data_IF_103849634702
#
_entry.id   IF_103849634702
#
_cell.length_a   1.000
_cell.length_b   1.000
_cell.length_c   1.000
_cell.angle_alpha   90.00
_cell.angle_beta   90.00
_cell.angle_gamma   90.00
#
_symmetry.space_group_name_H-M   'P 1'
#
loop_
_entity.id
_entity.type
_entity.pdbx_description
1 polymer ?
#
# COMPACT_ATOMS: atom_id res chain seq x y z
N UNK A 1 16.08 10.42 5.68
CA UNK A 1 15.09 11.64 5.15
C UNK A 1 16.06 12.56 5.58
N UNK A 2 15.91 13.65 5.00
CA UNK A 2 16.35 15.32 5.47
C UNK A 2 14.46 16.10 6.18
N UNK A 3 14.87 16.95 7.23
CA UNK A 3 13.41 17.56 7.42
C UNK A 3 12.67 17.96 6.89
N UNK A 4 12.75 18.25 5.88
CA UNK A 4 11.75 18.52 4.54
C UNK A 4 10.72 16.50 4.32
N UNK A 5 11.51 15.76 4.30
CA UNK A 5 11.22 14.54 4.27
C UNK A 5 11.89 13.36 4.76
N UNK A 6 11.33 13.33 6.20
CA UNK A 6 12.40 12.43 6.89
C UNK A 6 11.81 10.83 7.09
N UNK A 7 10.59 10.41 6.32
CA UNK A 7 10.23 9.26 5.61
C UNK A 7 10.34 9.28 4.50
N UNK A 8 10.87 9.45 3.58
CA UNK A 8 10.63 9.53 1.63
C UNK A 8 9.13 9.79 1.61
N UNK A 9 8.36 10.21 2.12
CA UNK A 9 7.03 10.09 1.00
C UNK A 9 6.99 10.62 -0.23
N UNK A 10 7.82 11.95 -0.35
CA UNK A 10 7.37 12.78 -1.34
C UNK A 10 8.58 12.32 -2.76
N UNK A 11 9.50 11.47 -2.08
CA UNK A 11 10.30 11.69 -3.27
C UNK A 11 9.41 10.41 -4.57
N UNK A 12 8.84 10.18 -4.71
CA UNK A 12 8.20 8.91 -5.15
C UNK A 12 7.32 10.17 -6.65
N UNK A 13 7.17 11.22 -6.20
CA UNK A 13 6.40 12.05 -7.04
C UNK A 13 7.17 12.65 -7.90
N UNK A 14 8.40 12.95 -7.73
CA UNK A 14 9.40 13.08 -8.65
C UNK A 14 9.44 12.07 -9.87
N UNK A 15 9.80 10.93 -9.45
CA UNK A 15 10.15 10.21 -9.84
C UNK A 15 8.93 9.68 -10.78
N UNK A 16 7.46 9.69 -10.46
CA UNK A 16 6.27 9.68 -11.54
C UNK A 16 6.22 10.35 -12.60
N UNK A 17 6.58 11.74 -11.55
CA UNK A 17 6.63 13.51 -12.90
C UNK A 17 7.43 12.87 -14.42
N UNK A 18 8.38 11.95 -13.96
CA UNK A 18 9.56 11.85 -15.07
C UNK A 18 8.92 10.51 -15.76
N UNK A 19 8.66 9.25 -15.25
CA UNK A 19 7.78 8.59 -15.98
C UNK A 19 6.77 8.44 -16.46
N UNK A 20 5.97 8.95 -15.96
CA UNK A 20 4.25 10.15 -17.47
C UNK A 20 5.05 10.83 -18.31
N UNK A 21 5.82 11.19 -18.54
CA UNK A 21 6.42 11.96 -19.71
C UNK A 21 7.23 11.06 -20.55
N UNK A 22 7.78 9.81 -19.98
CA UNK A 22 8.53 8.90 -21.22
C UNK A 22 7.57 7.68 -21.80
N UNK A 23 6.51 7.57 -20.97
CA UNK A 23 5.10 6.42 -21.58
C UNK A 23 4.02 6.88 -21.26
N UNK A 24 3.09 6.97 -22.22
CA UNK A 24 2.06 7.18 -22.06
C UNK A 24 1.05 5.95 -21.48
N UNK A 25 0.07 5.99 -20.99
CA UNK A 25 -1.24 5.07 -20.17
C UNK A 25 -1.01 4.76 -18.82
N UNK A 26 0.20 5.19 -18.26
CA UNK A 26 0.48 5.65 -17.24
C UNK A 26 -0.92 6.23 -16.44
N UNK A 27 -1.84 5.91 -15.55
CA UNK A 27 -2.34 6.27 -14.45
C UNK A 27 -2.43 6.09 -13.10
N UNK A 28 -2.95 7.54 -12.62
CA UNK A 28 -2.12 7.78 -10.84
C UNK A 28 -3.19 7.64 -10.00
N UNK A 29 -4.41 7.16 -10.44
CA UNK A 29 -5.81 7.24 -9.61
C UNK A 29 -5.75 6.43 -8.46
N UNK A 30 -5.20 5.02 -8.56
CA UNK A 30 -5.48 3.86 -7.39
C UNK A 30 -3.73 4.03 -6.38
N UNK A 31 -2.79 4.84 -7.66
CA UNK A 31 -1.86 5.49 -6.65
C UNK A 31 -1.78 6.75 -5.75
N UNK A 32 -2.99 7.15 -5.97
CA UNK A 32 -2.90 8.92 -5.42
C UNK A 32 -3.63 8.13 -4.35
N UNK A 33 -4.80 7.47 -4.44
CA UNK A 33 -5.89 6.57 -3.41
C UNK A 33 -4.80 5.94 -2.39
N UNK A 34 -4.11 4.97 -3.13
CA UNK A 34 -3.74 4.29 -1.68
C UNK A 34 -2.41 4.96 -0.89
N UNK A 35 -1.85 5.96 -1.80
CA UNK A 35 -0.67 7.11 -1.23
C UNK A 35 -1.51 7.54 0.05
N UNK A 36 -2.29 7.83 -0.15
CA UNK A 36 -2.81 8.99 0.93
C UNK A 36 -3.59 8.00 1.73
N UNK A 37 -4.37 6.68 1.52
CA UNK A 37 -4.61 6.32 2.91
C UNK A 37 -3.40 5.48 3.24
N UNK A 38 -2.28 5.05 2.71
CA UNK A 38 -1.48 3.93 3.26
C UNK A 38 -0.29 4.63 3.39
N UNK A 39 0.20 6.00 3.26
CA UNK A 39 1.31 6.38 3.64
C UNK A 39 1.26 7.56 4.49
N UNK A 40 2.17 7.48 4.97
CA UNK A 40 2.21 9.18 5.93
C UNK A 40 1.98 10.12 5.42
N UNK A 41 1.22 11.48 5.73
CA UNK A 41 1.16 12.79 5.32
C UNK A 41 2.10 13.55 6.18
N UNK A 42 2.34 15.05 6.02
CA UNK A 42 3.03 15.54 6.50
C UNK A 42 2.35 15.90 7.67
N UNK A 43 1.35 15.86 8.60
CA UNK A 43 1.10 16.08 9.96
C UNK A 43 1.47 14.65 10.91
N UNK A 44 1.13 13.66 10.15
CA UNK A 44 1.78 12.27 10.75
C UNK A 44 2.98 12.46 10.88
N UNK A 45 3.97 12.52 9.68
CA UNK A 45 5.29 12.61 9.83
C UNK A 45 5.99 13.32 10.96
N UNK A 46 5.41 14.62 11.03
CA UNK A 46 5.55 15.70 12.31
C UNK A 46 5.40 14.80 13.60
N UNK A 47 4.20 14.50 13.87
CA UNK A 47 3.70 13.84 14.87
C UNK A 47 4.64 12.73 15.84
N UNK A 48 4.71 11.73 14.44
CA UNK A 48 6.02 10.68 14.60
C UNK A 48 7.33 11.33 14.79
N UNK A 49 7.69 12.35 14.32
CA UNK A 49 9.18 12.70 14.91
C UNK A 49 8.99 13.53 16.22
N UNK A 50 8.35 14.61 16.44
CA UNK A 50 8.33 15.16 17.54
C UNK A 50 8.15 14.24 18.94
N UNK A 51 7.48 13.19 18.82
CA UNK A 51 7.33 12.21 19.89
C UNK A 51 8.26 11.09 19.41
N UNK A 52 8.98 10.96 18.78
CA UNK A 52 10.01 10.08 18.54
C UNK A 52 9.75 8.42 18.84
N UNK A 53 8.27 8.53 17.93
CA UNK A 53 7.35 7.09 17.53
C UNK A 53 7.66 6.08 16.65
N UNK A 54 9.05 6.05 16.36
CA UNK A 54 9.51 5.36 15.22
C UNK A 54 11.30 4.60 15.81
N UNK A 55 10.73 3.64 16.17
CA UNK A 55 12.43 3.10 16.45
C UNK A 55 12.56 1.80 15.27
N UNK A 56 11.89 1.48 14.07
CA UNK A 56 12.63 0.79 13.38
C UNK A 56 13.35 1.62 12.40
N UNK A 57 14.61 0.80 11.85
CA UNK A 57 15.50 1.34 11.04
C UNK A 57 14.92 1.44 9.18
N UNK A 58 14.33 0.34 8.88
CA UNK A 58 13.49 0.85 7.69
C UNK A 58 12.21 1.47 7.52
N UNK A 59 12.27 2.87 6.62
CA UNK A 59 11.58 3.99 6.50
C UNK A 59 10.69 3.93 5.55
N UNK A 60 10.87 2.93 4.34
CA UNK A 60 10.26 2.86 3.44
C UNK A 60 9.22 3.10 3.41
N UNK A 61 8.17 4.30 2.15
CA UNK A 61 6.68 4.75 2.39
C UNK A 61 6.03 3.92 1.39
N UNK A 62 7.03 3.66 -0.02
CA UNK A 62 6.44 3.32 -1.10
C UNK A 62 7.76 2.67 -1.92
N UNK A 63 7.77 2.13 -3.07
CA UNK A 63 8.61 1.56 -4.43
C UNK A 63 8.27 1.40 -5.49
N UNK A 64 8.63 1.75 -6.44
CA UNK A 64 8.11 1.64 -7.58
C UNK A 64 8.92 0.73 -8.58
N UNK A 65 8.44 0.00 -9.36
CA UNK A 65 9.03 -1.66 -9.83
C UNK A 65 8.78 -1.25 -11.81
N UNK A 66 9.61 -1.24 -12.68
CA UNK A 66 9.34 -1.64 -14.22
C UNK A 66 9.36 -3.15 -14.57
N UNK A 67 8.48 -3.51 -15.03
CA UNK A 67 8.29 -4.83 -15.64
C UNK A 67 8.72 -4.12 -17.30
N UNK A 68 9.96 -4.54 -17.63
CA UNK A 68 10.33 -4.18 -19.13
C UNK A 68 9.97 -5.20 -20.61
N UNK A 69 9.41 -4.87 -21.14
CA UNK A 69 8.98 -5.64 -22.13
C UNK A 69 8.97 -4.63 -23.97
N UNK A 70 9.81 -5.47 -24.68
CA UNK A 70 10.52 -4.98 -25.92
C UNK A 70 10.62 -3.53 -25.64
N UNK A 71 10.06 -2.13 -25.90
CA UNK A 71 9.97 -0.80 -25.94
C UNK A 71 9.72 -0.17 -25.29
N UNK A 72 8.95 -0.82 -24.35
CA UNK A 72 7.46 -0.58 -23.12
C UNK A 72 8.01 -1.01 -21.73
N UNK A 73 7.16 -0.61 -20.93
CA UNK A 73 7.78 -0.83 -19.32
C UNK A 73 6.04 -0.63 -18.86
N UNK A 74 6.00 -1.75 -17.88
CA UNK A 74 4.60 -1.63 -17.02
C UNK A 74 4.89 -1.26 -15.35
N UNK A 75 4.48 -0.08 -15.33
CA UNK A 75 4.74 0.60 -13.84
C UNK A 75 4.06 -0.18 -12.71
N UNK A 76 4.69 -0.08 -11.44
CA UNK A 76 3.98 -0.63 -10.50
C UNK A 76 4.04 0.03 -9.43
N UNK A 77 3.53 -0.14 -7.97
CA UNK A 77 3.73 0.58 -7.07
C UNK A 77 3.88 -0.43 -5.79
N UNK A 78 4.42 -0.60 -4.65
CA UNK A 78 4.49 -1.55 -3.59
C UNK A 78 4.50 -0.27 -2.54
N UNK A 79 3.24 -0.05 -1.90
CA UNK A 79 3.02 0.76 -0.40
C UNK A 79 3.27 0.22 0.57
N UNK A 80 4.19 0.93 1.75
CA UNK A 80 4.12 -0.28 3.11
C UNK A 80 3.69 0.42 4.54
N UNK A 81 2.14 0.13 4.56
CA UNK A 81 1.97 1.17 5.94
C UNK A 81 2.26 0.99 7.44
N UNK A 82 3.22 0.22 7.58
CA UNK A 82 3.87 0.23 9.13
C UNK A 82 3.99 1.56 9.69
N UNK A 83 4.59 2.47 9.40
CA UNK A 83 4.82 3.84 9.99
C UNK A 83 3.19 4.81 9.72
N UNK A 84 2.89 4.35 8.71
CA UNK A 84 0.98 4.78 8.85
C UNK A 84 0.50 4.09 10.10
N UNK A 85 0.59 2.76 9.92
CA UNK A 85 -0.07 2.19 11.51
C UNK A 85 0.54 2.83 12.92
N UNK A 86 1.92 2.86 12.80
CA UNK A 86 2.16 3.64 14.19
C UNK A 86 1.68 5.68 14.22
N UNK A 87 1.45 5.96 13.31
CA UNK A 87 1.11 7.19 13.60
C UNK A 87 -0.46 7.35 13.70
N UNK A 88 -1.35 6.35 13.39
CA UNK A 88 -2.68 6.11 13.39
C UNK A 88 -3.17 5.60 14.41
N UNK A 89 -2.61 4.68 15.37
CA UNK A 89 -2.96 3.62 15.63
C UNK A 89 -3.49 2.91 15.34
N UNK A 90 -3.89 2.43 14.03
CA UNK A 90 -5.17 1.00 13.38
C UNK A 90 -3.94 0.11 12.79
N UNK A 91 -4.45 -0.79 12.76
CA UNK A 91 -3.63 -2.24 12.67
C UNK A 91 -3.07 -1.96 10.70
N UNK A 92 -2.46 -2.96 10.59
CA UNK A 92 -1.52 -2.98 9.23
C UNK A 92 -2.92 -3.19 8.64
N UNK A 93 -3.69 -4.62 8.81
CA UNK A 93 -4.73 -4.96 8.16
C UNK A 93 -6.00 -4.24 8.63
N UNK A 94 -6.41 -3.14 9.09
CA UNK A 94 -7.39 -2.36 8.84
C UNK A 94 -7.30 -1.20 7.85
N UNK A 95 -5.92 -1.03 7.76
CA UNK A 95 -5.02 -0.03 6.60
C UNK A 95 -5.49 -0.70 5.66
N UNK A 96 -5.15 -1.98 5.04
CA UNK A 96 -4.84 -2.46 3.99
C UNK A 96 -6.19 -3.06 3.40
N UNK A 97 -6.57 -3.53 4.23
CA UNK A 97 -7.98 -4.57 3.86
C UNK A 97 -9.21 -2.94 3.91
N UNK A 98 -9.45 -2.45 4.62
CA UNK A 98 -10.03 -1.25 4.95
C UNK A 98 -10.01 -0.37 3.74
N UNK A 99 -8.59 0.07 2.93
CA UNK A 99 -8.62 0.61 2.01
C UNK A 99 -8.62 -0.04 0.82
N UNK A 100 -8.88 -1.25 0.47
CA UNK A 100 -9.21 -2.02 -0.37
C UNK A 100 -10.83 -2.59 -0.40
N UNK A 101 -11.18 -2.69 0.82
CA UNK A 101 -13.11 -2.49 0.94
C UNK A 101 -13.60 -1.51 0.42
N UNK A 102 -12.95 -0.55 0.68
CA UNK A 102 -13.79 1.17 0.30
C UNK A 102 -13.38 1.49 -1.34
N UNK A 103 -12.32 1.27 -1.47
CA UNK A 103 -11.86 1.19 -3.31
C UNK A 103 -13.19 0.57 -3.90
N UNK A 104 -13.49 -0.84 -3.70
CA UNK A 104 -13.95 -2.13 -4.33
C UNK A 104 -15.81 -1.81 -4.24
N UNK A 105 -15.74 -0.78 -3.55
CA UNK A 105 -17.49 0.31 -3.48
C UNK A 105 -17.26 0.85 -4.80
N UNK A 106 -16.42 1.39 -5.09
CA UNK A 106 -16.08 2.59 -6.53
C UNK A 106 -16.25 1.34 -7.44
N UNK A 107 -15.25 0.60 -7.01
CA UNK A 107 -14.53 -0.33 -8.62
C UNK A 107 -15.16 -2.00 -8.23
N UNK A 108 -15.61 -2.16 -8.72
CA UNK A 108 -17.24 -3.27 -7.94
C UNK A 108 -16.40 -4.90 -8.94
N UNK A 109 -15.58 -4.27 -9.58
CA UNK A 109 -15.08 -5.88 -10.62
C UNK A 109 -13.63 -6.69 -10.07
N UNK A 110 -13.05 -5.91 -8.64
CA UNK A 110 -11.95 -6.49 -7.48
C UNK A 110 -13.05 -6.78 -6.81
N UNK A 111 -14.36 -7.44 -6.00
CA UNK A 111 -14.91 -6.98 -4.89
C UNK A 111 -15.01 -8.43 -4.85
N UNK A 112 -15.11 -9.35 -5.73
CA UNK A 112 -15.18 -10.33 -6.03
C UNK A 112 -14.10 -11.24 -4.93
N UNK A 113 -13.36 -11.20 -5.76
CA UNK A 113 -11.63 -11.75 -5.41
C UNK A 113 -11.05 -10.81 -3.97
N UNK A 114 -11.37 -9.71 -3.52
CA UNK A 114 -11.35 -9.28 -2.28
C UNK A 114 -11.87 -9.94 -1.09
N UNK A 115 -13.45 -10.28 -1.23
CA UNK A 115 -14.11 -10.88 -0.85
C UNK A 115 -13.71 -12.10 0.09
N UNK A 116 -13.23 -13.20 -1.03
CA UNK A 116 -12.60 -14.54 -1.11
C UNK A 116 -11.64 -14.28 -0.38
N UNK A 117 -10.57 -13.61 -0.35
CA UNK A 117 -9.39 -13.31 0.36
C UNK A 117 -9.42 -12.52 1.59
N UNK A 118 -10.51 -11.43 1.83
CA UNK A 118 -10.76 -11.36 3.54
C UNK A 118 -11.14 -12.48 4.37
N UNK A 119 -12.36 -13.21 3.79
CA UNK A 119 -13.19 -14.44 4.49
C UNK A 119 -11.95 -15.35 4.79
N UNK A 120 -11.23 -15.95 4.14
CA UNK A 120 -9.95 -16.66 4.05
C UNK A 120 -8.83 -16.08 5.46
N UNK A 121 -8.65 -15.17 5.17
CA UNK A 121 -7.46 -13.97 6.07
C UNK A 121 -8.43 -13.90 7.74
N UNK A 122 -9.81 -14.15 7.76
CA UNK A 122 -10.54 -14.11 8.76
C UNK A 122 -10.55 -15.25 9.38
N UNK A 123 -11.10 -16.38 8.63
CA UNK A 123 -11.57 -17.93 8.93
C UNK A 123 -10.03 -18.23 9.71
N UNK A 124 -8.78 -18.11 8.88
CA UNK A 124 -7.54 -18.23 9.14
C UNK A 124 -6.83 -17.82 10.66
N UNK A 125 -7.33 -16.64 10.82
CA UNK A 125 -7.22 -15.22 11.96
C UNK A 125 -7.95 -16.07 13.34
N UNK A 126 -9.25 -16.53 13.25
CA UNK A 126 -9.84 -17.24 14.24
C UNK A 126 -9.77 -18.20 14.40
N UNK A 127 -9.33 -19.17 13.98
CA UNK A 127 -8.24 -20.32 13.86
C UNK A 127 -7.24 -20.47 14.70
N UNK A 128 -6.64 -19.62 14.29
CA UNK A 128 -5.07 -19.55 14.99
C UNK A 128 -5.46 -18.74 16.59
N UNK A 129 -6.50 -18.43 17.05
CA UNK A 129 -6.45 -17.46 18.17
C UNK A 129 -7.34 -18.53 18.73
N UNK A 130 -8.19 -19.43 18.26
CA UNK A 130 -8.79 -20.86 19.12
C UNK A 130 -7.48 -21.78 19.52
N UNK A 131 -6.13 -21.71 18.95
CA UNK A 131 -5.39 -22.46 19.36
C UNK A 131 -4.99 -23.60 18.10
N UNK A 132 -5.83 -23.38 16.64
CA UNK A 132 -5.19 -24.11 15.79
C UNK A 132 -4.15 -23.82 15.30
N UNK A 133 -3.94 -24.98 14.53
CA UNK A 133 -2.47 -25.57 13.71
C UNK A 133 -1.88 -24.40 13.36
N UNK A 134 -2.23 -23.63 12.52
CA UNK A 134 -2.01 -22.76 11.48
C UNK A 134 -1.88 -21.36 12.36
N UNK A 135 -0.96 -20.84 12.19
CA UNK A 135 -0.71 -19.24 12.42
C UNK A 135 -1.75 -18.04 11.73
N UNK A 136 -1.44 -17.18 12.67
CA UNK A 136 -2.49 -16.29 12.23
C UNK A 136 -1.89 -14.83 10.91
N UNK A 137 -2.65 -15.00 9.27
CA UNK A 137 -2.10 -14.44 8.67
C UNK A 137 -1.73 -12.83 8.49
N UNK A 138 -0.64 -12.05 8.58
CA UNK A 138 -0.52 -10.72 8.68
C UNK A 138 -0.42 -9.91 7.53
N UNK A 139 -0.88 -8.89 6.87
CA UNK A 139 -0.83 -8.36 5.88
C UNK A 139 0.43 -7.28 6.12
N UNK A 140 1.31 -7.36 5.14
CA UNK A 140 2.83 -6.34 5.43
C UNK A 140 2.39 -5.25 4.35
N UNK A 141 1.84 -5.31 3.08
CA UNK A 141 2.77 -4.18 2.28
C UNK A 141 0.97 -4.81 1.19
N UNK A 142 1.15 -3.73 0.12
CA UNK A 142 0.53 -3.71 -0.94
C UNK A 142 1.32 -3.71 -2.47
N UNK A 143 0.89 -4.18 -3.12
CA UNK A 143 0.69 -3.31 -4.73
C UNK A 143 -0.16 -3.40 -5.51
N UNK A 144 -0.03 -2.21 -6.44
CA UNK A 144 -1.09 -2.31 -7.80
C UNK A 144 -0.41 -1.50 -8.93
N UNK A 145 -0.72 -1.95 -10.27
CA UNK A 145 -0.02 -1.21 -11.46
C UNK A 145 -0.58 -0.20 -11.31
N UNK A 146 0.00 0.89 -12.61
CA UNK A 146 -0.23 1.86 -12.51
C UNK A 146 -0.36 2.49 -13.93
N UNK A 147 -2.11 1.46 -14.43
CA UNK A 147 -2.72 1.96 -15.38
C UNK A 147 -4.35 2.03 -15.29
N UNK A 148 -4.94 1.76 -16.33
CA UNK A 148 -6.41 2.13 -16.08
C UNK A 148 -6.66 1.49 -14.78
N UNK A 149 -7.73 2.01 -14.10
CA UNK A 149 -8.63 0.92 -12.81
C UNK A 149 -8.76 -0.03 -13.23
N UNK A 150 -9.58 -0.36 -14.51
CA UNK A 150 -10.14 -1.65 -14.99
C UNK A 150 -9.39 -2.81 -15.61
N UNK A 151 -8.13 -2.18 -15.73
CA UNK A 151 -7.02 -2.76 -16.07
C UNK A 151 -5.39 -3.49 -15.00
N UNK A 152 -6.12 -2.79 -14.06
CA UNK A 152 -4.71 -2.87 -13.10
C UNK A 152 -5.17 -3.97 -11.95
N UNK A 153 -4.26 -4.27 -11.42
CA UNK A 153 -4.58 -5.41 -10.32
C UNK A 153 -3.84 -5.11 -8.92
N UNK A 154 -4.59 -5.19 -7.42
CA UNK A 154 -4.38 -5.43 -6.29
C UNK A 154 -3.27 -6.97 -5.51
N UNK A 155 -2.10 -7.06 -5.05
CA UNK A 155 -1.80 -7.67 -4.66
C UNK A 155 -1.40 -7.28 -3.26
N UNK A 156 -1.89 -8.12 -2.29
CA UNK A 156 -1.98 -7.77 -1.00
C UNK A 156 -1.10 -9.05 -0.24
N UNK A 157 -0.17 -8.67 0.59
CA UNK A 157 1.22 -9.84 0.98
C UNK A 157 0.77 -9.84 2.11
N UNK A 158 0.68 -11.15 2.67
CA UNK A 158 0.74 -11.92 3.83
C UNK A 158 1.83 -12.63 4.35
N UNK A 159 2.53 -12.30 5.71
CA UNK A 159 2.91 -13.54 6.66
C UNK A 159 2.47 -14.53 7.04
#
# INVERSE_FOLDING_TARGET
GTDKDPYNTLAILESLQNLVQIQSGINLEWFSYFKHELTLNRTESTNLRSNNLVNCQIKTQNKLALDLKGNQFALKVYIYPELKSTATGKSIHDLIFGSVRKLSLQHTSIQPAFQVLDDYVASRNISAEAGGECSALQPRLLSCDLIDPAKSRIKIYLL
#
